data_IF_644204108198
#
_entry.id   IF_644204108198
#
_cell.length_a   1.000
_cell.length_b   1.000
_cell.length_c   1.000
_cell.angle_alpha   90.00
_cell.angle_beta   90.00
_cell.angle_gamma   90.00
#
_symmetry.space_group_name_H-M   'P 1'
#
loop_
_entity.id
_entity.type
_entity.pdbx_description
1 polymer ?
#
# COMPACT_ATOMS: atom_id res chain seq x y z
N UNK A 1 1.55 26.99 1.66
CA UNK A 1 2.55 27.19 0.27
C UNK A 1 4.06 26.71 1.13
N UNK A 2 4.40 25.14 0.67
CA UNK A 2 5.93 25.12 1.32
C UNK A 2 6.23 24.12 -0.30
N UNK A 3 7.02 25.28 -0.75
CA UNK A 3 7.96 24.57 -1.52
C UNK A 3 8.95 23.59 -0.79
N UNK A 4 8.57 22.11 -2.03
CA UNK A 4 9.44 20.95 -1.56
C UNK A 4 10.05 21.02 -3.08
N UNK A 5 11.53 21.85 -2.20
CA UNK A 5 12.62 21.44 -3.54
C UNK A 5 13.70 21.44 -2.41
N UNK A 6 13.81 19.84 -2.54
CA UNK A 6 15.50 19.16 -2.58
C UNK A 6 16.07 18.83 -3.80
N UNK A 7 17.17 20.17 -3.91
CA UNK A 7 17.84 20.38 -5.34
C UNK A 7 18.80 19.03 -5.21
N UNK A 8 19.41 18.21 -4.62
CA UNK A 8 19.86 16.95 -5.06
C UNK A 8 19.78 16.33 -6.47
N UNK A 9 20.10 16.34 -8.00
CA UNK A 9 20.22 15.61 -8.60
C UNK A 9 19.43 14.73 -9.18
N UNK A 10 18.16 15.48 -9.17
CA UNK A 10 16.98 14.81 -9.98
C UNK A 10 17.18 14.18 -11.28
N UNK A 11 18.87 14.58 -12.07
CA UNK A 11 18.95 14.54 -13.46
C UNK A 11 19.59 12.96 -13.29
N UNK A 12 20.63 13.06 -12.36
CA UNK A 12 21.19 11.37 -12.28
C UNK A 12 20.06 10.45 -12.34
N UNK A 13 19.17 10.68 -11.34
CA UNK A 13 18.00 9.98 -10.75
C UNK A 13 17.95 9.52 -12.09
N UNK A 14 17.01 10.66 -12.99
CA UNK A 14 15.56 10.27 -13.88
C UNK A 14 16.48 10.07 -14.81
N UNK A 15 17.42 9.99 -15.32
CA UNK A 15 18.76 9.36 -16.38
C UNK A 15 18.94 7.88 -16.17
N UNK A 16 19.11 7.50 -14.35
CA UNK A 16 19.44 5.97 -14.64
C UNK A 16 17.95 5.03 -14.42
N UNK A 17 16.90 5.81 -14.07
CA UNK A 17 15.97 4.93 -14.19
C UNK A 17 15.28 4.60 -15.41
N UNK A 18 15.58 5.80 -16.38
CA UNK A 18 15.27 5.88 -17.64
C UNK A 18 16.04 4.84 -18.49
N UNK A 19 16.89 4.22 -18.19
CA UNK A 19 17.92 3.31 -19.09
C UNK A 19 17.93 1.76 -18.64
N UNK A 20 17.27 1.64 -17.10
CA UNK A 20 17.21 0.15 -16.23
C UNK A 20 16.38 -0.80 -17.99
N UNK A 21 16.50 -2.18 -17.65
CA UNK A 21 15.53 -2.96 -17.95
C UNK A 21 14.94 -3.45 -17.08
N UNK A 22 13.20 -3.49 -17.96
CA UNK A 22 12.60 -4.43 -17.21
C UNK A 22 12.70 -5.84 -17.43
N UNK A 23 13.06 -6.69 -16.39
CA UNK A 23 13.54 -8.02 -16.47
C UNK A 23 12.04 -9.00 -16.10
N UNK A 24 11.54 -9.36 -16.71
CA UNK A 24 10.40 -10.63 -16.76
C UNK A 24 10.70 -12.43 -16.45
N UNK A 25 11.97 -12.42 -16.39
CA UNK A 25 12.91 -13.79 -16.25
C UNK A 25 13.14 -13.82 -14.54
N UNK A 26 13.82 -15.23 -14.14
CA UNK A 26 14.22 -15.27 -12.93
C UNK A 26 15.71 -14.49 -12.12
N UNK A 27 16.40 -14.37 -12.70
CA UNK A 27 17.52 -13.76 -12.78
C UNK A 27 17.00 -12.21 -12.93
N UNK A 28 17.23 -11.15 -12.23
CA UNK A 28 17.48 -9.72 -11.81
C UNK A 28 17.84 -9.10 -13.09
N UNK A 29 17.65 -8.12 -13.53
CA UNK A 29 18.58 -6.90 -14.27
C UNK A 29 18.46 -5.65 -13.02
N UNK A 30 19.73 -5.73 -12.45
CA UNK A 30 19.92 -4.60 -11.52
C UNK A 30 20.98 -3.44 -12.19
N UNK A 31 20.04 -2.20 -12.09
CA UNK A 31 21.32 -1.06 -12.45
C UNK A 31 21.87 -0.59 -11.03
N UNK A 32 22.70 0.00 -11.10
CA UNK A 32 23.29 0.76 -9.72
C UNK A 32 24.11 1.86 -10.79
N UNK A 33 24.04 2.88 -10.06
CA UNK A 33 24.58 4.96 -10.29
C UNK A 33 24.81 5.03 -8.92
N UNK A 34 26.28 5.22 -8.37
CA UNK A 34 26.89 5.55 -6.93
C UNK A 34 26.37 4.70 -6.23
N UNK A 35 25.77 4.97 -4.76
CA UNK A 35 24.85 4.80 -3.83
C UNK A 35 23.35 4.43 -4.09
N UNK A 36 22.86 4.60 -5.43
CA UNK A 36 21.97 3.98 -6.26
C UNK A 36 21.97 2.41 -6.49
N UNK A 37 20.70 1.93 -5.92
CA UNK A 37 20.38 0.20 -6.90
C UNK A 37 19.05 0.21 -7.28
N UNK A 38 18.76 -0.15 -8.18
CA UNK A 38 16.91 0.14 -9.10
C UNK A 38 17.04 -1.43 -9.37
N UNK A 39 16.39 -1.98 -9.41
CA UNK A 39 15.24 -2.99 -10.38
C UNK A 39 14.05 -2.59 -10.22
N UNK A 40 13.86 -3.06 -11.89
CA UNK A 40 11.85 -3.04 -12.20
C UNK A 40 12.12 -4.53 -13.39
N UNK A 41 10.58 -4.94 -12.85
CA UNK A 41 10.78 -6.55 -13.30
C UNK A 41 9.28 -7.29 -12.54
N UNK A 42 9.49 -8.45 -13.25
CA UNK A 42 8.56 -9.66 -12.56
C UNK A 42 9.43 -10.20 -10.99
N UNK A 43 8.35 -10.27 -9.92
CA UNK A 43 8.75 -10.55 -8.93
C UNK A 43 7.78 -11.65 -8.10
N UNK A 44 7.96 -12.74 -7.71
CA UNK A 44 6.48 -13.37 -6.85
C UNK A 44 6.02 -12.10 -5.94
N UNK A 45 4.89 -12.39 -5.69
CA UNK A 45 4.31 -11.18 -4.90
C UNK A 45 4.28 -12.03 -3.77
N UNK A 46 5.11 -10.53 -2.68
CA UNK A 46 4.91 -11.15 -1.11
C UNK A 46 4.03 -10.53 -0.28
N UNK A 47 2.96 -9.83 -1.10
CA UNK A 47 1.37 -9.68 -0.42
C UNK A 47 0.45 -10.95 -0.12
N UNK A 48 0.37 -10.91 1.14
CA UNK A 48 -0.53 -12.08 1.34
C UNK A 48 -1.51 -12.16 2.21
N UNK A 49 -2.57 -12.69 2.01
CA UNK A 49 -4.14 -12.31 2.29
C UNK A 49 -5.27 -13.24 1.64
N UNK A 50 -6.10 -13.82 2.72
CA UNK A 50 -7.08 -14.87 2.64
C UNK A 50 -8.44 -13.95 1.46
N UNK A 51 -8.27 -13.77 0.36
CA UNK A 51 -9.12 -12.81 -0.26
C UNK A 51 -10.66 -13.92 -0.22
N UNK A 52 -10.50 -14.49 -0.79
CA UNK A 52 -12.02 -15.63 -0.22
C UNK A 52 -12.10 -15.66 1.22
N UNK A 53 -11.88 -15.31 2.08
CA UNK A 53 -12.25 -14.70 3.54
C UNK A 53 -12.28 -13.86 3.60
N UNK A 54 -11.83 -12.47 2.76
CA UNK A 54 -12.61 -11.28 2.72
C UNK A 54 -13.90 -11.04 2.25
N UNK A 55 -13.45 -11.88 1.01
CA UNK A 55 -15.16 -12.23 0.68
C UNK A 55 -16.45 -12.65 1.00
N UNK A 56 -16.24 -13.60 2.13
CA UNK A 56 -17.02 -13.97 2.97
C UNK A 56 -17.12 -13.38 4.17
N UNK A 57 -16.54 -12.09 4.09
CA UNK A 57 -16.48 -11.43 5.48
C UNK A 57 -17.16 -9.96 4.98
N UNK A 58 -16.98 -9.43 3.59
CA UNK A 58 -17.99 -8.26 3.27
C UNK A 58 -19.09 -8.47 2.54
N UNK A 59 -20.29 -7.78 2.26
CA UNK A 59 -21.10 -8.05 1.42
C UNK A 59 -20.55 -7.18 -0.11
N UNK A 60 -19.86 -7.76 -1.01
CA UNK A 60 -19.74 -6.85 -2.19
C UNK A 60 -20.47 -6.83 -3.25
N UNK A 61 -21.60 -7.07 -3.04
CA UNK A 61 -22.28 -7.20 -4.12
C UNK A 61 -23.18 -5.68 -4.15
N UNK A 62 -23.68 -5.17 -5.01
CA UNK A 62 -24.51 -3.75 -5.48
C UNK A 62 -23.44 -2.01 -5.48
N UNK A 63 -22.11 -2.70 -5.63
CA UNK A 63 -21.23 -1.66 -6.17
C UNK A 63 -20.50 -1.48 -4.60
N UNK A 64 -20.62 -2.28 -3.49
CA UNK A 64 -20.06 -2.14 -2.32
C UNK A 64 -18.36 -2.78 -2.70
N UNK A 65 -17.18 -1.77 -2.45
CA UNK A 65 -15.85 -2.48 -2.23
C UNK A 65 -15.72 -2.83 -1.11
N UNK A 66 -15.78 -3.76 -0.24
CA UNK A 66 -15.50 -4.29 1.23
C UNK A 66 -15.83 -3.34 2.06
N UNK A 67 -17.18 -2.34 1.82
CA UNK A 67 -17.28 -1.39 2.68
C UNK A 67 -18.75 -1.95 3.90
N UNK A 68 -18.93 -2.98 3.17
CA UNK A 68 -20.23 -3.16 4.21
C UNK A 68 -19.59 -4.74 4.49
N UNK A 69 -19.53 -4.79 5.93
CA UNK A 69 -19.09 -5.87 6.93
C UNK A 69 -20.78 -7.08 7.17
N UNK A 70 -20.18 -8.24 6.77
CA UNK A 70 -21.43 -9.17 7.50
C UNK A 70 -21.00 -10.06 8.19
N UNK A 71 -21.03 -9.87 9.48
CA UNK A 71 -19.93 -11.27 10.42
C UNK A 71 -21.49 -12.14 10.73
N UNK A 72 -22.00 -13.65 9.57
CA UNK A 72 -22.89 -14.24 10.44
C UNK A 72 -22.00 -15.51 10.86
N UNK A 73 -22.06 -16.34 12.03
CA UNK A 73 -21.52 -17.16 12.26
C UNK A 73 -20.00 -17.36 12.28
N UNK A 74 -19.43 -18.63 12.49
CA UNK A 74 -18.23 -18.81 12.16
C UNK A 74 -17.15 -17.71 11.56
N UNK A 75 -15.84 -17.58 12.01
CA UNK A 75 -15.18 -16.53 10.99
C UNK A 75 -14.85 -17.00 9.91
N UNK A 76 -15.00 -16.00 8.80
CA UNK A 76 -14.93 -16.49 7.24
C UNK A 76 -13.74 -17.20 6.27
N UNK A 77 -12.56 -17.48 7.34
CA UNK A 77 -11.35 -18.22 6.91
C UNK A 77 -11.29 -19.06 6.14
N UNK A 78 -10.30 -19.44 5.24
CA UNK A 78 -10.21 -20.59 4.43
C UNK A 78 -9.41 -20.59 4.75
N UNK A 79 -7.64 -20.54 5.34
CA UNK A 79 -6.57 -20.55 5.61
C UNK A 79 -6.00 -20.29 4.25
N UNK A 80 -6.34 -19.95 3.33
CA UNK A 80 -5.64 -20.11 1.99
C UNK A 80 -5.24 -18.82 1.54
N UNK A 81 -3.71 -18.75 1.13
CA UNK A 81 -3.27 -17.59 0.74
C UNK A 81 -3.11 -17.20 -0.80
N UNK A 82 -3.93 -15.97 -1.42
CA UNK A 82 -4.27 -15.75 -2.58
C UNK A 82 -3.39 -16.17 -3.47
N UNK A 83 -1.82 -15.32 -3.13
CA UNK A 83 -1.00 -15.05 -3.66
C UNK A 83 0.52 -15.82 -3.63
N UNK A 84 -0.14 -17.08 -2.77
CA UNK A 84 1.25 -17.84 -2.91
C UNK A 84 2.04 -18.60 -4.00
N UNK A 85 0.82 -18.34 -5.23
CA UNK A 85 1.91 -17.81 -6.79
C UNK A 85 1.47 -17.15 -7.49
N UNK A 86 1.52 -15.73 -6.99
CA UNK A 86 0.90 -14.76 -8.00
C UNK A 86 2.64 -14.23 -7.83
N UNK A 87 2.57 -13.68 -9.21
CA UNK A 87 4.24 -12.79 -9.65
C UNK A 87 3.07 -10.94 -9.75
N UNK A 88 4.42 -10.59 -9.32
CA UNK A 88 3.40 -8.90 -9.66
C UNK A 88 4.80 -8.01 -10.41
N UNK A 89 4.65 -7.33 -11.12
CA UNK A 89 5.37 -6.46 -12.10
C UNK A 89 6.23 -4.99 -10.72
N UNK A 90 7.45 -5.16 -10.14
CA UNK A 90 7.94 -4.88 -8.99
C UNK A 90 8.99 -3.60 -9.40
N UNK A 91 8.92 -2.50 -8.34
CA UNK A 91 10.44 -1.79 -8.66
C UNK A 91 10.96 -1.58 -7.33
N UNK A 92 12.09 -1.90 -6.87
CA UNK A 92 12.88 -1.23 -5.92
C UNK A 92 13.68 -0.44 -6.01
N UNK A 93 13.85 0.58 -4.98
CA UNK A 93 15.18 1.02 -4.97
C UNK A 93 15.47 1.36 -3.69
N UNK A 94 17.11 0.91 -3.59
CA UNK A 94 17.60 1.31 -2.50
C UNK A 94 18.47 2.44 -2.97
N UNK A 95 19.00 3.15 -1.56
CA UNK A 95 19.53 4.37 -1.40
C UNK A 95 19.72 4.88 -0.11
N UNK A 96 20.89 5.93 0.07
CA UNK A 96 21.28 5.98 1.63
C UNK A 96 19.89 7.19 2.26
N UNK A 97 19.89 7.09 3.33
CA UNK A 97 18.31 7.33 4.09
C UNK A 97 18.54 8.46 4.13
N UNK A 98 20.03 9.41 4.18
CA UNK A 98 20.16 10.93 4.91
C UNK A 98 19.94 11.82 3.25
N UNK A 99 19.39 10.80 2.19
CA UNK A 99 19.40 11.65 0.87
C UNK A 99 17.93 12.04 0.71
N UNK A 100 16.71 11.27 1.95
CA UNK A 100 15.08 11.45 1.68
C UNK A 100 15.12 12.37 3.15
N UNK A 101 15.80 12.34 4.22
CA UNK A 101 15.70 12.99 4.69
C UNK A 101 16.22 14.37 4.88
N UNK A 102 15.10 15.55 5.75
CA UNK A 102 16.05 17.00 5.37
C UNK A 102 15.43 17.61 6.89
N UNK A 103 14.43 18.07 7.05
CA UNK A 103 14.20 19.25 8.95
C UNK A 103 13.66 18.14 9.32
N UNK A 104 12.77 17.27 8.47
CA UNK A 104 11.58 16.15 8.92
C UNK A 104 12.10 14.98 9.17
N UNK A 105 11.61 14.21 10.36
CA UNK A 105 12.24 12.95 10.70
C UNK A 105 11.65 11.61 9.47
N UNK A 106 10.87 12.11 9.14
CA UNK A 106 9.76 11.02 8.37
C UNK A 106 9.59 11.41 6.89
N UNK A 107 9.70 10.15 7.00
CA UNK A 107 9.76 9.56 4.92
C UNK A 107 8.06 9.69 4.55
N UNK A 108 7.93 10.15 3.57
CA UNK A 108 6.32 9.71 3.21
C UNK A 108 6.15 9.67 1.81
N UNK A 109 5.70 8.43 1.76
CA UNK A 109 5.44 7.73 -0.07
C UNK A 109 4.23 7.81 -0.06
N UNK A 110 3.99 7.82 -1.50
CA UNK A 110 2.67 7.26 -2.41
C UNK A 110 3.23 7.13 -3.63
N UNK A 111 2.47 6.03 -4.16
CA UNK A 111 2.91 5.50 -5.72
C UNK A 111 1.47 5.87 -6.68
N UNK A 112 1.31 6.40 -8.06
CA UNK A 112 0.97 6.48 -8.80
C UNK A 112 0.98 5.62 -10.23
N UNK A 113 -0.30 4.78 -10.80
CA UNK A 113 -0.21 4.13 -11.96
C UNK A 113 -0.74 5.33 -13.34
N UNK A 114 -0.02 5.09 -14.21
CA UNK A 114 -0.72 5.80 -15.36
C UNK A 114 -0.73 4.86 -16.61
N UNK A 115 -2.22 4.94 -17.21
CA UNK A 115 -1.95 4.85 -18.61
C UNK A 115 -2.27 5.55 -19.33
N UNK A 116 -1.59 5.46 -20.69
CA UNK A 116 -1.59 6.37 -21.76
C UNK A 116 -2.42 5.86 -22.61
N UNK A 117 -3.66 7.30 -22.82
CA UNK A 117 -4.61 7.30 -23.44
C UNK A 117 -4.57 8.34 -24.62
N UNK A 118 -5.02 8.40 -25.79
CA UNK A 118 -4.95 9.64 -26.73
C UNK A 118 -3.56 10.39 -26.49
N UNK A 119 -2.40 9.47 -26.19
CA UNK A 119 -1.10 10.71 -26.19
C UNK A 119 -0.92 11.32 -24.96
N UNK A 120 -1.96 10.86 -23.52
CA UNK A 120 -1.89 11.64 -22.55
C UNK A 120 -1.63 10.61 -21.56
N UNK A 121 -1.09 10.52 -20.44
CA UNK A 121 -0.89 9.87 -19.20
C UNK A 121 -2.38 10.11 -18.58
N UNK A 122 -3.20 8.90 -18.05
CA UNK A 122 -4.19 9.35 -17.59
C UNK A 122 -3.97 8.17 -15.99
N UNK A 123 -3.81 9.40 -14.85
CA UNK A 123 -3.98 7.89 -13.45
C UNK A 123 -5.12 7.46 -13.24
N UNK A 124 -4.55 6.27 -13.00
CA UNK A 124 -5.88 5.46 -12.52
C UNK A 124 -6.08 4.78 -11.20
N UNK A 125 -4.87 4.83 -11.00
CA UNK A 125 -4.74 3.82 -9.75
C UNK A 125 -3.05 5.02 -9.09
N UNK A 126 -3.99 4.97 -7.40
CA UNK A 126 -2.70 5.34 -6.36
C UNK A 126 -2.30 4.30 -5.11
N UNK A 127 -1.36 4.02 -4.20
CA UNK A 127 -1.20 3.95 -3.42
C UNK A 127 -0.35 4.38 -1.99
N UNK A 128 -0.48 4.79 -0.79
CA UNK A 128 0.00 5.14 0.45
C UNK A 128 -0.07 3.90 0.83
N UNK A 129 -0.90 3.56 2.46
CA UNK A 129 -1.33 2.50 2.95
C UNK A 129 -1.68 1.59 2.27
N UNK A 130 -1.12 0.29 2.60
CA UNK A 130 -1.28 -0.66 2.14
C UNK A 130 -3.26 -0.97 2.14
N UNK A 131 -4.05 -1.29 1.17
CA UNK A 131 -5.62 -1.64 1.58
C UNK A 131 -6.44 -0.67 1.94
N UNK A 132 -5.82 1.08 1.93
CA UNK A 132 -6.57 1.66 2.21
C UNK A 132 -7.71 2.16 0.98
N UNK A 133 -7.02 2.20 -0.19
CA UNK A 133 -7.90 2.38 -1.41
C UNK A 133 -8.68 1.22 -1.73
N UNK A 134 -9.02 -0.04 -1.26
CA UNK A 134 -9.51 -1.23 -1.48
C UNK A 134 -10.86 -1.39 -0.45
N UNK A 135 -10.46 -0.76 0.68
CA UNK A 135 -10.92 -0.87 1.97
C UNK A 135 -12.10 0.43 2.42
N UNK A 136 -11.06 1.38 2.09
CA UNK A 136 -12.11 2.34 2.72
C UNK A 136 -12.66 3.40 0.92
N UNK A 137 -12.91 2.49 -0.11
CA UNK A 137 -13.43 3.52 -1.00
C UNK A 137 -14.86 2.71 -1.13
N UNK A 138 -15.22 3.36 -2.59
CA UNK A 138 -16.66 2.62 -3.15
C UNK A 138 -16.29 3.03 -4.55
N UNK A 139 -17.33 2.11 -5.38
CA UNK A 139 -17.27 2.09 -7.00
C UNK A 139 -17.47 3.66 -7.65
N UNK A 140 -18.12 4.31 -6.73
CA UNK A 140 -18.77 5.45 -7.02
C UNK A 140 -17.48 7.11 -6.71
N UNK A 141 -17.08 6.54 -5.82
CA UNK A 141 -15.79 7.21 -5.06
C UNK A 141 -14.09 6.84 -5.91
N UNK A 142 -13.76 5.87 -6.40
CA UNK A 142 -13.02 4.71 -6.95
C UNK A 142 -12.22 6.26 -7.73
N UNK A 143 -12.81 6.30 -8.68
CA UNK A 143 -12.33 7.21 -9.99
C UNK A 143 -11.87 8.16 -9.75
N UNK A 144 -12.42 9.06 -8.90
CA UNK A 144 -12.05 10.45 -8.26
C UNK A 144 -10.41 10.52 -7.53
N UNK A 145 -10.88 9.47 -6.37
CA UNK A 145 -9.87 9.13 -5.46
C UNK A 145 -8.57 8.97 -6.10
N UNK A 146 -8.44 7.84 -6.88
CA UNK A 146 -7.27 7.45 -7.92
C UNK A 146 -6.60 8.51 -8.61
N UNK A 147 -7.69 9.43 -9.27
CA UNK A 147 -6.91 10.16 -10.01
C UNK A 147 -6.59 11.36 -9.05
N UNK A 148 -6.75 11.56 -8.23
CA UNK A 148 -6.23 12.98 -7.22
C UNK A 148 -5.07 12.53 -6.86
N UNK A 149 -3.98 13.68 -5.90
CA UNK A 149 -3.34 13.75 -5.19
C UNK A 149 -2.94 13.77 -3.85
N UNK A 150 -2.30 13.47 -2.98
CA UNK A 150 -2.86 13.00 -1.47
C UNK A 150 -2.95 14.31 -0.76
N UNK A 151 -2.20 15.52 -1.06
CA UNK A 151 -1.80 16.65 -0.42
C UNK A 151 -3.84 17.67 0.54
N UNK A 152 -4.44 16.77 -0.23
CA UNK A 152 -6.04 17.64 0.01
C UNK A 152 -6.87 16.05 0.67
N UNK A 153 -6.52 14.77 0.90
CA UNK A 153 -7.01 13.77 1.71
C UNK A 153 -7.69 13.68 2.29
N UNK A 154 -6.78 14.52 3.35
CA UNK A 154 -7.89 14.49 4.84
C UNK A 154 -9.07 15.30 4.70
N UNK A 155 -8.89 16.20 4.29
CA UNK A 155 -10.55 17.20 4.09
C UNK A 155 -11.58 16.55 2.97
N UNK A 156 -11.01 15.69 2.08
CA UNK A 156 -11.89 15.33 0.55
C UNK A 156 -12.66 14.36 1.49
N UNK A 157 -11.60 13.15 1.89
CA UNK A 157 -12.46 11.83 2.41
C UNK A 157 -12.18 11.61 3.66
N UNK A 158 -12.03 12.35 4.31
CA UNK A 158 -12.34 12.18 6.13
C UNK A 158 -14.01 11.57 6.16
N UNK A 159 -14.64 12.64 5.47
CA UNK A 159 -16.77 11.74 5.83
C UNK A 159 -16.78 11.06 5.21
N UNK A 160 -16.08 10.05 4.10
CA UNK A 160 -16.29 8.74 3.98
C UNK A 160 -15.67 7.82 4.88
N UNK A 161 -14.43 8.17 5.54
CA UNK A 161 -14.01 7.26 6.68
C UNK A 161 -14.61 7.14 7.43
N UNK A 162 -15.10 7.97 8.08
CA UNK A 162 -16.07 7.97 8.92
C UNK A 162 -16.89 7.65 9.08
N UNK A 163 -17.81 7.32 7.80
CA UNK A 163 -19.47 6.64 7.37
C UNK A 163 -18.70 5.00 7.63
N UNK A 164 -17.98 4.66 6.97
CA UNK A 164 -17.26 3.67 6.90
C UNK A 164 -17.21 2.74 8.28
N UNK A 165 -16.34 3.60 8.78
CA UNK A 165 -16.07 3.03 9.98
C UNK A 165 -17.14 3.09 11.05
N UNK A 166 -17.95 3.95 11.09
CA UNK A 166 -19.19 3.05 11.40
C UNK A 166 -20.11 2.29 11.36
N UNK A 167 -19.72 1.66 9.63
CA UNK A 167 -20.72 1.02 9.75
C UNK A 167 -20.20 -0.52 9.59
N UNK A 168 -18.58 -1.11 9.84
CA UNK A 168 -17.56 -1.79 9.67
C UNK A 168 -17.16 -1.84 10.78
N UNK A 169 -17.10 -1.19 12.00
CA UNK A 169 -17.07 -1.62 13.51
C UNK A 169 -17.75 -1.07 14.51
N UNK A 170 -18.64 -0.14 14.04
CA UNK A 170 -19.39 0.56 14.83
C UNK A 170 -19.35 1.90 15.80
N UNK A 171 -18.00 2.65 15.23
CA UNK A 171 -17.45 4.22 15.60
C UNK A 171 -18.13 4.87 15.67
N UNK A 172 -18.08 5.88 16.55
CA UNK A 172 -19.05 7.20 16.72
C UNK A 172 -17.76 8.02 15.72
N UNK A 173 -18.54 9.01 15.39
CA UNK A 173 -17.91 9.73 14.00
C UNK A 173 -16.36 10.62 15.01
N UNK A 174 -16.56 10.47 16.61
CA UNK A 174 -15.50 10.82 17.27
C UNK A 174 -14.17 10.26 17.31
N UNK A 175 -14.53 9.18 17.36
CA UNK A 175 -13.96 7.70 17.62
C UNK A 175 -13.25 7.14 16.26
N UNK A 176 -14.29 7.18 15.20
CA UNK A 176 -13.81 7.30 13.74
C UNK A 176 -12.14 8.51 13.64
N UNK A 177 -12.66 9.48 13.42
CA UNK A 177 -11.72 10.59 13.28
C UNK A 177 -10.33 10.45 13.98
N UNK A 178 -10.78 10.02 15.51
CA UNK A 178 -9.56 10.19 16.49
C UNK A 178 -8.19 8.97 15.89
N UNK A 179 -9.39 7.37 15.60
CA UNK A 179 -8.50 6.07 14.71
C UNK A 179 -7.38 6.40 13.47
N UNK A 180 -8.63 7.51 12.41
CA UNK A 180 -7.70 7.58 11.65
C UNK A 180 -6.96 8.93 11.53
N UNK A 181 -7.10 9.66 12.71
CA UNK A 181 -5.63 10.84 13.20
C UNK A 181 -4.46 9.96 13.61
N UNK A 182 -4.60 9.07 14.33
CA UNK A 182 -3.79 7.82 15.24
C UNK A 182 -2.86 6.88 14.73
N UNK A 183 -3.65 6.84 13.06
CA UNK A 183 -3.13 5.77 12.44
C UNK A 183 -2.26 6.53 11.63
N UNK A 184 -2.60 7.77 11.34
CA UNK A 184 -1.91 8.44 9.92
C UNK A 184 -2.38 8.04 8.84
N UNK A 185 -3.49 7.40 8.38
CA UNK A 185 -4.06 7.03 7.12
C UNK A 185 -4.15 8.15 6.13
N UNK A 186 -4.55 9.27 6.76
CA UNK A 186 -4.58 10.33 5.69
C UNK A 186 -4.00 11.29 5.97
N UNK A 187 -3.09 12.31 4.98
CA UNK A 187 -3.13 12.01 3.86
C UNK A 187 -2.55 10.53 3.44
N UNK A 188 -3.60 9.92 2.47
CA UNK A 188 -2.57 8.66 1.61
C UNK A 188 -1.15 8.41 1.48
N UNK A 189 -0.53 8.69 2.50
CA UNK A 189 1.04 7.97 2.25
C UNK A 189 1.47 7.50 3.63
N UNK A 190 2.28 6.51 2.88
CA UNK A 190 2.97 5.63 4.22
C UNK A 190 4.19 5.98 4.52
N UNK A 191 3.91 6.46 5.87
CA UNK A 191 5.12 7.22 6.60
C UNK A 191 5.91 6.57 7.33
N UNK A 192 7.11 6.58 6.81
CA UNK A 192 8.58 5.73 7.59
C UNK A 192 9.52 6.82 8.57
N UNK A 193 9.37 6.61 9.91
CA UNK A 193 10.48 7.13 10.44
C UNK A 193 11.41 6.03 10.65
N UNK A 194 13.36 6.33 10.06
CA UNK A 194 14.21 5.35 10.25
C UNK A 194 14.57 5.06 11.32
N UNK A 195 14.52 6.55 12.44
CA UNK A 195 15.19 5.91 13.94
C UNK A 195 13.84 5.01 14.64
N UNK A 196 12.88 4.50 14.08
CA UNK A 196 12.05 3.81 14.97
C UNK A 196 12.15 2.10 13.56
N UNK A 197 12.10 0.95 14.48
CA UNK A 197 12.04 -0.28 13.96
C UNK A 197 11.06 -0.13 12.56
N UNK A 198 11.59 -0.80 11.35
CA UNK A 198 10.63 -1.03 10.22
C UNK A 198 9.86 -2.11 10.85
N UNK A 199 8.04 -1.75 10.41
CA UNK A 199 7.50 -2.21 10.94
C UNK A 199 5.78 -1.64 10.82
N UNK A 200 4.92 -1.80 10.07
CA UNK A 200 3.56 -1.47 9.60
C UNK A 200 3.44 -1.14 11.54
N UNK A 201 2.48 0.16 11.54
CA UNK A 201 2.25 1.32 10.89
C UNK A 201 3.40 2.16 10.14
N UNK A 202 4.44 2.13 10.69
CA UNK A 202 5.91 2.24 10.60
C UNK A 202 6.81 1.81 9.53
N UNK A 203 6.26 2.62 8.02
CA UNK A 203 6.54 2.08 6.99
C UNK A 203 6.06 0.55 7.09
N UNK A 204 6.56 -0.94 5.92
CA UNK A 204 6.01 -2.02 6.00
C UNK A 204 7.16 -2.78 5.64
N UNK A 205 7.38 -3.97 6.29
CA UNK A 205 7.96 -5.08 6.09
C UNK A 205 6.88 -6.12 5.02
N UNK A 206 7.71 -7.08 4.44
CA UNK A 206 7.43 -8.22 3.58
C UNK A 206 6.35 -8.76 4.85
N UNK A 207 6.85 -9.62 5.89
CA UNK A 207 6.52 -10.54 6.80
C UNK A 207 5.30 -9.98 7.61
N UNK A 208 4.87 -8.03 7.74
CA UNK A 208 3.64 -7.60 8.08
C UNK A 208 2.43 -7.76 7.59
N UNK A 209 1.76 -8.94 8.35
CA UNK A 209 -0.04 -9.01 7.64
C UNK A 209 -0.50 -7.39 7.75
N UNK A 210 -0.27 -6.79 6.94
CA UNK A 210 -1.55 -5.58 6.94
C UNK A 210 -2.82 -5.81 6.99
N UNK A 211 -3.13 -6.85 6.36
CA UNK A 211 -4.65 -7.12 6.20
C UNK A 211 -5.23 -7.62 7.62
N UNK A 212 -4.49 -8.51 8.50
CA UNK A 212 -5.39 -8.66 9.49
C UNK A 212 -5.26 -7.29 10.39
N UNK A 213 -4.43 -6.49 10.06
CA UNK A 213 -4.08 -5.55 10.96
C UNK A 213 -4.63 -4.33 10.67
N UNK A 214 -5.37 -4.61 9.22
CA UNK A 214 -6.27 -3.18 8.58
C UNK A 214 -7.82 -3.72 9.60
N UNK A 215 -7.98 -5.28 9.05
CA UNK A 215 -9.37 -5.61 9.30
C UNK A 215 -9.62 -5.73 11.04
N UNK A 216 -8.68 -5.75 11.62
CA UNK A 216 -8.89 -5.42 13.34
C UNK A 216 -9.11 -3.83 13.67
N UNK A 217 -8.38 -2.99 12.65
CA UNK A 217 -8.86 -1.36 12.84
C UNK A 217 -10.24 -0.85 12.39
N UNK A 218 -10.58 -1.18 11.08
CA UNK A 218 -11.86 -1.56 11.02
C UNK A 218 -13.01 -2.05 11.54
N UNK A 219 -13.08 -3.36 12.42
CA UNK A 219 -13.62 -3.82 13.18
C UNK A 219 -13.75 -3.92 14.43
N UNK A 220 -12.89 -2.71 14.94
CA UNK A 220 -12.50 -2.80 16.09
C UNK A 220 -12.34 -4.02 17.15
N UNK A 221 -11.29 -5.05 16.35
CA UNK A 221 -10.84 -6.25 16.92
C UNK A 221 -11.98 -7.25 16.81
N UNK A 222 -13.06 -7.11 16.50
CA UNK A 222 -14.42 -8.16 16.48
C UNK A 222 -13.91 -9.10 15.40
N UNK A 223 -12.80 -8.92 13.98
CA UNK A 223 -12.09 -10.07 13.08
C UNK A 223 -11.01 -10.44 13.94
N UNK A 224 -11.44 -11.72 14.32
CA UNK A 224 -10.09 -12.49 14.42
C UNK A 224 -8.86 -12.46 13.39
N UNK A 225 -7.04 -12.81 13.11
CA UNK A 225 -6.43 -13.08 12.53
C UNK A 225 -6.77 -14.48 11.53
N UNK A 226 -6.72 -14.60 10.14
CA UNK A 226 -6.53 -15.16 9.30
C UNK A 226 -5.64 -16.29 9.50
N UNK A 227 -4.75 -16.03 10.50
CA UNK A 227 -3.40 -16.78 11.11
C UNK A 227 -2.82 -17.18 9.55
N UNK A 228 -2.61 -16.50 8.46
CA UNK A 228 -1.57 -16.63 7.20
C UNK A 228 -0.40 -16.67 7.80
N UNK A 229 1.08 -16.74 6.85
CA UNK A 229 2.17 -17.01 7.56
C UNK A 229 2.81 -16.04 6.06
N UNK A 230 3.32 -15.27 6.61
CA UNK A 230 4.22 -14.69 5.28
C UNK A 230 5.23 -15.78 4.21
N UNK A 231 5.20 -15.20 3.40
CA UNK A 231 5.96 -15.96 2.25
C UNK A 231 7.33 -16.32 2.60
N UNK A 232 7.96 -17.28 2.45
CA UNK A 232 9.82 -17.74 2.78
C UNK A 232 10.37 -17.31 1.65
N UNK A 233 10.17 -17.30 0.50
CA UNK A 233 10.83 -16.90 -0.95
C UNK A 233 11.42 -15.40 -0.95
N UNK A 234 10.99 -14.48 0.21
CA UNK A 234 11.78 -13.28 -0.05
C UNK A 234 13.12 -13.69 0.17
N UNK A 235 14.32 -12.60 0.02
CA UNK A 235 15.22 -12.83 0.02
C UNK A 235 16.30 -11.50 0.80
N UNK A 236 17.16 -12.22 1.36
CA UNK A 236 17.58 -11.22 1.91
C UNK A 236 19.07 -10.10 1.49
N UNK A 237 18.99 -10.13 0.00
CA UNK A 237 19.64 -9.56 -0.66
C UNK A 237 18.64 -8.80 -2.16
N UNK A 238 18.97 -7.53 -2.53
CA UNK A 238 18.50 -7.01 -3.48
C UNK A 238 18.60 -8.35 -4.89
N UNK A 239 16.58 -7.50 -5.07
CA UNK A 239 16.14 -7.13 -5.00
C UNK A 239 14.92 -7.35 -4.05
N UNK A 240 14.88 -7.98 -2.52
CA UNK A 240 14.27 -8.67 -1.61
C UNK A 240 13.59 -9.46 -2.07
N UNK A 241 12.85 -9.53 -3.44
CA UNK A 241 11.69 -10.20 -3.86
C UNK A 241 11.86 -11.68 -4.10
N UNK A 242 11.51 -12.80 -3.76
CA UNK A 242 12.03 -14.28 -4.82
C UNK A 242 11.71 -14.05 -6.44
N UNK A 243 12.31 -14.82 -6.75
CA UNK A 243 11.86 -15.22 -8.28
C UNK A 243 10.64 -15.39 -8.67
N UNK A 244 10.21 -14.88 -10.34
CA UNK A 244 8.95 -15.19 -10.44
C UNK A 244 8.85 -16.80 -10.71
N UNK A 245 7.38 -17.08 -10.30
CA UNK A 245 6.97 -18.52 -10.68
C UNK A 245 6.90 -18.92 -11.51
#
# INVERSE_FOLDING_TARGET
>A
MQNYHSYHDRSVIDSFMSVASVAFGKEPAIAESGDYTFFAGARSDAFFFDFDGIKNLFDIRGGRNFTALHLSGEFPWTGVDSNTQANVCSMVLELPTAQLLDTTPDIRIWGRCSVRRDGTLLHVDRAGHPSVSSFFNTDDTKEEYNASEPEHDRDRWMPMFVHLLGHTGGYTDEEAVAAVDAEGILPDMLTFNPALPAKYPNGRVFTDDVIDYRLASLTKGDCPPSGLRPHTDTLQVFPYLGPPH
#
